data_IF_466677420983
#
_entry.id   IF_466677420983
#
_cell.length_a   1.000
_cell.length_b   1.000
_cell.length_c   1.000
_cell.angle_alpha   90.00
_cell.angle_beta   90.00
_cell.angle_gamma   90.00
#
_symmetry.space_group_name_H-M   'P 1'
#
loop_
_entity.id
_entity.type
_entity.pdbx_description
1 polymer ?
#
# COMPACT_ATOMS: atom_id res chain seq x y z
N UNK A 1 -2.09 0.61 11.83
CA UNK A 1 -1.16 1.60 12.84
C UNK A 1 -1.67 2.76 11.67
N UNK A 2 -1.22 4.23 12.02
CA UNK A 2 -0.97 5.42 10.94
C UNK A 2 0.02 5.09 10.05
N UNK A 3 0.20 5.96 8.58
CA UNK A 3 1.14 5.69 7.72
C UNK A 3 2.57 6.15 8.22
N UNK A 4 3.74 5.13 8.62
CA UNK A 4 4.80 5.18 9.37
C UNK A 4 6.41 5.09 8.29
N UNK A 5 6.97 5.97 8.36
CA UNK A 5 7.99 6.12 7.45
C UNK A 5 8.99 5.23 7.92
N UNK A 6 9.25 5.09 8.52
CA UNK A 6 10.64 4.29 9.47
C UNK A 6 9.67 2.61 9.34
N UNK A 7 8.22 2.02 9.59
CA UNK A 7 8.29 0.94 9.25
C UNK A 7 8.12 0.41 7.68
N UNK A 8 7.58 1.21 7.05
CA UNK A 8 8.01 1.09 5.22
C UNK A 8 9.05 1.33 4.94
N UNK A 9 9.86 2.10 5.39
CA UNK A 9 11.22 1.72 5.17
C UNK A 9 11.90 0.53 5.10
N UNK A 10 11.91 0.03 6.55
CA UNK A 10 12.67 -1.39 7.05
C UNK A 10 11.82 -2.34 6.08
N UNK A 11 10.48 -2.07 5.80
CA UNK A 11 9.68 -3.07 5.02
C UNK A 11 10.48 -3.11 3.61
N UNK A 12 10.70 -2.49 2.73
CA UNK A 12 11.23 -1.80 1.64
C UNK A 12 12.60 -2.44 1.49
N UNK A 13 13.16 -2.09 2.53
CA UNK A 13 15.12 -2.68 2.55
C UNK A 13 14.76 -4.26 3.02
N UNK A 14 13.91 -4.61 4.08
CA UNK A 14 13.76 -6.15 3.64
C UNK A 14 13.36 -6.80 2.55
N UNK A 15 12.23 -6.07 1.94
CA UNK A 15 12.45 -6.70 0.19
C UNK A 15 13.75 -6.80 -0.87
N UNK A 16 14.01 -5.45 -0.69
CA UNK A 16 15.11 -5.08 -1.25
C UNK A 16 16.60 -5.99 -0.84
N UNK A 17 16.94 -6.70 -0.05
CA UNK A 17 17.87 -7.26 0.65
C UNK A 17 18.19 -8.57 -0.01
N UNK A 18 16.69 -9.20 -0.11
CA UNK A 18 15.92 -10.36 -0.77
C UNK A 18 16.90 -10.70 -1.94
N UNK A 19 17.68 -9.79 -2.38
CA UNK A 19 18.01 -9.83 -4.31
C UNK A 19 19.58 -10.10 -4.01
N UNK A 20 20.14 -9.31 -2.93
CA UNK A 20 21.36 -8.99 -2.39
C UNK A 20 22.23 -10.26 -2.61
N UNK A 21 23.23 -10.38 -3.00
CA UNK A 21 24.28 -11.68 -2.78
C UNK A 21 23.62 -12.99 -3.26
N UNK A 22 22.52 -12.96 -4.50
CA UNK A 22 21.89 -14.39 -5.42
C UNK A 22 22.57 -14.31 -6.42
N UNK A 23 22.69 -15.75 -6.46
CA UNK A 23 23.16 -16.32 -8.13
C UNK A 23 21.84 -16.20 -8.74
N UNK A 24 22.06 -15.34 -10.01
CA UNK A 24 20.55 -14.75 -10.74
C UNK A 24 21.08 -15.20 -12.32
N UNK A 25 20.32 -15.98 -12.54
CA UNK A 25 20.35 -16.54 -14.14
C UNK A 25 20.19 -15.36 -15.23
N UNK A 26 18.58 -15.05 -14.73
CA UNK A 26 17.89 -14.10 -15.88
C UNK A 26 18.16 -12.93 -14.99
N UNK A 27 18.48 -11.64 -15.39
CA UNK A 27 19.19 -10.65 -14.66
C UNK A 27 18.19 -9.39 -14.74
N UNK A 28 17.78 -9.97 -16.45
CA UNK A 28 16.20 -8.45 -16.78
C UNK A 28 14.53 -9.36 -15.71
N UNK A 29 14.77 -10.29 -16.25
CA UNK A 29 13.44 -10.96 -14.97
C UNK A 29 13.74 -10.98 -13.35
N UNK A 30 15.18 -11.17 -12.64
CA UNK A 30 14.99 -10.48 -11.83
C UNK A 30 14.95 -8.98 -11.46
N UNK A 31 15.52 -7.49 -12.07
CA UNK A 31 15.18 -6.75 -11.94
C UNK A 31 13.58 -6.37 -12.34
N UNK A 32 12.81 -7.05 -12.66
CA UNK A 32 11.57 -6.60 -12.77
C UNK A 32 10.58 -7.32 -11.60
N UNK A 33 11.19 -8.30 -11.12
CA UNK A 33 10.69 -8.84 -9.87
C UNK A 33 10.92 -7.88 -8.83
N UNK A 34 12.02 -7.44 -8.64
CA UNK A 34 12.48 -6.40 -7.30
C UNK A 34 12.00 -5.26 -7.62
N UNK A 35 11.36 -4.86 -8.43
CA UNK A 35 10.45 -3.65 -8.54
C UNK A 35 9.20 -3.81 -8.50
N UNK A 36 8.48 -5.30 -8.81
CA UNK A 36 7.39 -5.80 -7.82
C UNK A 36 7.17 -5.71 -6.70
N UNK A 37 8.00 -6.71 -6.07
CA UNK A 37 8.25 -6.49 -4.74
C UNK A 37 8.22 -5.56 -3.69
N UNK A 38 9.24 -4.58 -4.42
CA UNK A 38 9.39 -3.38 -3.32
C UNK A 38 7.65 -2.38 -4.03
N UNK A 39 7.20 -2.61 -4.95
CA UNK A 39 5.72 -2.10 -5.33
C UNK A 39 4.87 -2.25 -4.45
N UNK A 40 4.61 -3.57 -4.50
CA UNK A 40 3.90 -4.35 -3.35
C UNK A 40 3.76 -4.72 -1.91
N UNK A 41 5.28 -4.54 -1.43
CA UNK A 41 5.15 -3.75 -0.20
C UNK A 41 5.03 -2.47 0.30
N UNK A 42 5.04 -1.56 -0.67
CA UNK A 42 4.52 0.19 -0.47
C UNK A 42 2.96 -0.25 -0.58
N UNK A 43 2.40 -0.96 -1.60
CA UNK A 43 0.82 -1.08 -1.87
C UNK A 43 0.04 -1.55 -0.52
N UNK A 44 1.17 -2.88 0.02
CA UNK A 44 0.14 -3.44 0.93
C UNK A 44 0.21 -2.42 2.60
N UNK A 45 1.11 -1.78 2.42
CA UNK A 45 1.31 -0.66 3.50
C UNK A 45 0.13 -0.10 3.92
N UNK A 46 0.47 0.81 2.28
CA UNK A 46 -1.14 1.88 2.19
C UNK A 46 -2.07 1.14 3.07
N UNK A 47 -2.80 -0.57 1.87
CA UNK A 47 -3.80 -0.80 2.61
C UNK A 47 -4.03 -1.12 4.22
N UNK A 48 -2.82 -1.52 4.77
CA UNK A 48 -3.08 -1.96 6.21
C UNK A 48 -3.19 -1.01 7.11
N UNK A 49 -2.89 0.39 6.74
CA UNK A 49 -2.33 1.54 7.10
C UNK A 49 -3.29 2.77 7.20
N UNK A 50 -3.61 2.86 5.70
CA UNK A 50 -4.26 3.71 4.79
C UNK A 50 -5.70 4.10 5.41
N UNK A 51 -6.25 5.64 5.81
CA UNK A 51 -7.68 5.63 6.20
C UNK A 51 -7.77 6.72 5.08
N UNK A 52 -8.85 6.59 4.43
CA UNK A 52 -9.78 7.03 3.59
C UNK A 52 -11.01 7.82 4.30
N UNK A 53 -10.98 9.22 4.17
CA UNK A 53 -12.06 10.45 4.60
C UNK A 53 -12.99 9.99 3.80
N UNK A 54 -14.18 9.81 3.88
CA UNK A 54 -15.42 9.85 3.02
C UNK A 54 -16.74 10.79 3.31
N UNK A 55 -16.45 11.89 2.49
CA UNK A 55 -17.41 13.22 2.40
C UNK A 55 -18.82 12.14 2.29
N UNK A 56 -19.76 12.46 3.02
CA UNK A 56 -21.02 12.17 2.92
C UNK A 56 -22.13 12.67 1.72
N UNK A 57 -21.16 14.17 1.51
CA UNK A 57 -21.70 15.42 1.11
C UNK A 57 -21.47 14.88 -0.54
N UNK A 58 -23.15 14.75 -1.09
CA UNK A 58 -23.41 14.36 -2.38
C UNK A 58 -24.01 12.98 -2.63
N UNK A 59 -23.27 12.22 -1.71
CA UNK A 59 -24.11 10.41 -1.41
C UNK A 59 -25.60 10.50 -0.95
N UNK A 60 -25.95 9.47 -1.41
CA UNK A 60 -27.46 9.14 -0.91
C UNK A 60 -27.72 7.99 -0.41
N UNK A 61 -28.75 7.28 0.50
CA UNK A 61 -28.75 6.35 0.77
C UNK A 61 -30.34 6.00 1.05
N UNK A 62 -31.10 5.47 0.16
CA UNK A 62 -32.02 5.57 -0.40
C UNK A 62 -32.70 7.02 -0.70
N UNK A 63 -33.92 7.54 0.03
CA UNK A 63 -34.55 8.68 -0.37
C UNK A 63 -33.50 9.47 0.60
N UNK A 64 -32.59 9.60 1.07
CA UNK A 64 -32.48 10.17 2.62
C UNK A 64 -30.43 11.03 2.13
N UNK A 65 -30.72 12.14 1.61
CA UNK A 65 -28.75 12.79 1.78
C UNK A 65 -27.83 11.62 3.40
N UNK A 66 -26.95 11.50 2.92
CA UNK A 66 -25.94 11.59 3.55
C UNK A 66 -25.34 13.09 4.64
N UNK A 67 -25.51 12.78 5.72
CA UNK A 67 -25.24 14.17 6.42
C UNK A 67 -23.74 13.13 6.98
N UNK A 68 -22.45 14.28 7.62
CA UNK A 68 -21.29 13.72 8.07
C UNK A 68 -20.15 13.52 7.15
N UNK A 69 -19.20 12.94 7.85
CA UNK A 69 -17.89 12.34 7.03
C UNK A 69 -17.74 10.81 7.93
N UNK A 70 -17.04 9.48 7.55
CA UNK A 70 -16.87 8.51 7.83
C UNK A 70 -15.15 8.17 7.46
N UNK A 71 -15.18 6.92 8.08
CA UNK A 71 -13.86 6.98 7.73
C UNK A 71 -13.69 5.57 7.18
N UNK A 72 -12.74 5.11 5.93
CA UNK A 72 -13.14 3.64 5.42
C UNK A 72 -11.51 3.30 5.70
N UNK A 73 -11.61 2.01 5.05
CA UNK A 73 -10.07 1.33 4.68
C UNK A 73 -10.14 0.97 3.13
N UNK A 74 -8.67 0.70 2.80
CA UNK A 74 -8.64 0.65 1.34
C UNK A 74 -8.58 -1.21 1.24
N UNK A 75 -9.30 -1.67 0.34
CA UNK A 75 -9.30 -2.97 0.09
C UNK A 75 -8.34 -3.30 -1.22
#
# INVERSE_FOLDING_TARGET
>A
MALDATILGQDIYAAATATNNVEIEDIEAARQQFWIDVSTVIINHFIANGVVLVNGAGLTAGPYPVLGQTTGQIE
#
